data_IF_598085906021
#
_entry.id   IF_598085906021
#
_cell.length_a   1.000
_cell.length_b   1.000
_cell.length_c   1.000
_cell.angle_alpha   90.00
_cell.angle_beta   90.00
_cell.angle_gamma   90.00
#
_symmetry.space_group_name_H-M   'P 1'
#
loop_
_entity.id
_entity.type
_entity.pdbx_description
1 polymer ?
#
# COMPACT_ATOMS: atom_id res chain seq x y z
N UNK A 1 -23.48 11.02 1.13
CA UNK A 1 -22.32 10.11 0.45
C UNK A 1 -21.36 9.57 1.27
N UNK A 2 -20.51 10.80 1.31
CA UNK A 2 -19.12 10.37 2.55
C UNK A 2 -19.32 10.16 3.45
N UNK A 3 -20.67 10.22 4.58
CA UNK A 3 -20.63 10.11 5.65
C UNK A 3 -21.45 8.12 5.88
N UNK A 4 -21.96 8.19 4.53
CA UNK A 4 -22.12 6.64 4.81
C UNK A 4 -20.92 5.64 4.55
N UNK A 5 -19.97 5.76 3.17
CA UNK A 5 -18.76 5.47 3.45
C UNK A 5 -18.28 5.14 4.73
N UNK A 6 -17.80 6.16 5.31
CA UNK A 6 -17.22 6.57 6.36
C UNK A 6 -18.02 5.38 7.87
N UNK A 7 -19.18 5.65 7.76
CA UNK A 7 -20.25 4.26 8.74
C UNK A 7 -20.16 2.71 7.83
N UNK A 8 -19.86 2.64 6.85
CA UNK A 8 -19.62 1.21 6.55
C UNK A 8 -17.99 1.06 6.34
N UNK A 9 -17.05 1.61 6.02
CA UNK A 9 -16.08 1.24 6.81
C UNK A 9 -15.98 1.05 7.80
N UNK A 10 -16.25 1.58 8.93
CA UNK A 10 -16.53 1.77 10.66
C UNK A 10 -16.89 0.24 11.25
N UNK A 11 -17.83 0.08 9.81
CA UNK A 11 -18.74 -1.04 10.39
C UNK A 11 -17.72 -2.53 10.32
N UNK A 12 -17.30 -2.13 8.66
CA UNK A 12 -16.35 -3.24 8.18
C UNK A 12 -15.34 -3.23 9.28
N UNK A 13 -15.03 -2.65 9.32
CA UNK A 13 -13.19 -2.98 10.50
C UNK A 13 -13.88 -3.09 11.97
N UNK A 14 -14.94 -3.26 12.04
CA UNK A 14 -15.54 -3.97 13.68
C UNK A 14 -15.61 -5.20 12.98
N UNK A 15 -16.21 -5.80 11.94
CA UNK A 15 -16.46 -7.21 11.78
C UNK A 15 -14.91 -7.37 11.11
N UNK A 16 -14.36 -7.22 10.69
CA UNK A 16 -12.90 -7.56 10.94
C UNK A 16 -12.12 -8.17 11.96
N UNK A 17 -12.36 -7.35 12.71
CA UNK A 17 -11.81 -7.86 13.90
C UNK A 17 -12.63 -8.51 14.85
N UNK A 18 -13.84 -8.47 15.10
CA UNK A 18 -14.92 -9.93 15.59
C UNK A 18 -14.34 -10.81 14.64
N UNK A 19 -14.15 -10.77 13.62
CA UNK A 19 -13.72 -11.99 12.66
C UNK A 19 -12.27 -12.46 12.73
N UNK A 20 -11.25 -11.69 13.46
CA UNK A 20 -9.81 -12.15 13.98
C UNK A 20 -9.77 -12.63 15.38
N UNK A 21 -10.66 -12.00 16.30
CA UNK A 21 -10.97 -11.76 17.48
C UNK A 21 -11.38 -13.36 17.81
N UNK A 22 -12.90 -14.05 17.02
CA UNK A 22 -13.36 -15.24 16.93
C UNK A 22 -12.25 -16.00 16.87
N UNK A 23 -11.30 -15.83 15.32
CA UNK A 23 -10.44 -17.00 14.58
C UNK A 23 -9.21 -17.31 15.78
N UNK A 24 -9.03 -16.18 16.50
CA UNK A 24 -8.11 -16.48 18.05
C UNK A 24 -8.47 -17.77 18.64
N UNK A 25 -10.00 -18.03 19.03
CA UNK A 25 -10.72 -19.09 19.50
C UNK A 25 -10.31 -20.27 18.27
N UNK A 26 -10.01 -20.60 17.07
CA UNK A 26 -9.45 -22.07 17.07
C UNK A 26 -8.33 -23.37 17.61
N UNK A 27 -8.11 -22.30 18.90
CA UNK A 27 -6.78 -22.82 19.60
C UNK A 27 -7.70 -23.37 20.89
N UNK A 28 -8.96 -23.17 20.58
CA UNK A 28 -9.64 -23.95 21.87
C UNK A 28 -10.38 -25.58 21.37
N UNK A 29 -10.88 -26.20 22.60
CA UNK A 29 -11.04 -27.32 22.21
C UNK A 29 -11.90 -27.62 21.09
N UNK A 30 -11.83 -29.18 20.19
CA UNK A 30 -12.67 -29.34 18.82
C UNK A 30 -13.82 -28.87 18.23
N UNK A 31 -14.66 -29.14 19.23
CA UNK A 31 -16.48 -28.50 18.94
C UNK A 31 -16.12 -26.67 18.84
N UNK A 32 -15.11 -26.16 19.46
CA UNK A 32 -14.93 -24.26 19.59
C UNK A 32 -14.89 -23.81 18.46
N UNK A 33 -13.62 -24.83 18.05
CA UNK A 33 -12.55 -24.31 16.82
C UNK A 33 -13.40 -24.79 15.66
N UNK A 34 -14.03 -25.85 15.38
CA UNK A 34 -14.90 -25.47 14.32
C UNK A 34 -15.71 -24.62 13.81
N UNK A 35 -16.84 -24.43 15.02
CA UNK A 35 -17.49 -23.19 14.87
C UNK A 35 -16.65 -21.75 14.89
N UNK A 36 -15.65 -21.23 15.49
CA UNK A 36 -14.84 -20.28 15.50
C UNK A 36 -14.72 -19.90 13.86
N UNK A 37 -14.27 -21.26 13.72
CA UNK A 37 -13.68 -21.10 11.82
C UNK A 37 -14.37 -20.75 11.05
N UNK A 38 -16.12 -21.50 11.21
CA UNK A 38 -16.62 -20.89 10.39
C UNK A 38 -17.52 -19.02 10.38
N UNK A 39 -17.96 -18.98 11.95
CA UNK A 39 -18.59 -18.13 12.22
C UNK A 39 -17.18 -17.12 11.57
N UNK A 40 -15.56 -16.84 12.11
CA UNK A 40 -14.72 -15.85 11.82
C UNK A 40 -15.09 -15.61 10.10
N UNK A 41 -15.07 -16.74 9.06
CA UNK A 41 -15.34 -16.59 7.56
C UNK A 41 -16.45 -16.31 7.58
N UNK A 42 -17.67 -15.91 8.09
CA UNK A 42 -19.05 -15.21 7.75
C UNK A 42 -18.69 -13.81 8.28
N UNK A 43 -18.03 -13.57 9.18
CA UNK A 43 -17.93 -11.95 9.67
C UNK A 43 -17.02 -11.51 8.53
N UNK A 44 -15.41 -12.11 8.35
CA UNK A 44 -14.62 -11.49 7.21
C UNK A 44 -15.59 -11.52 5.77
N UNK A 45 -16.50 -12.20 5.34
CA UNK A 45 -17.44 -12.13 4.24
C UNK A 45 -17.73 -10.86 4.24
N UNK A 46 -18.48 -10.87 5.21
CA UNK A 46 -19.63 -9.27 5.89
C UNK A 46 -18.86 -8.35 5.79
N UNK A 47 -17.26 -8.52 6.50
CA UNK A 47 -16.70 -7.10 6.53
C UNK A 47 -15.62 -6.64 4.94
N UNK A 48 -15.24 -7.78 4.14
CA UNK A 48 -15.11 -7.19 2.90
C UNK A 48 -16.09 -6.77 1.65
N UNK A 49 -17.37 -7.77 1.66
CA UNK A 49 -18.81 -6.69 1.52
C UNK A 49 -18.95 -5.96 2.05
N UNK A 50 -18.63 -5.07 2.90
CA UNK A 50 -19.52 -3.48 3.66
C UNK A 50 -18.29 -2.59 2.95
N UNK A 51 -16.79 -3.05 3.10
CA UNK A 51 -15.55 -2.80 2.21
C UNK A 51 -15.47 -2.00 1.18
N UNK A 52 -15.87 -2.81 0.22
CA UNK A 52 -16.02 -3.16 -1.23
C UNK A 52 -17.08 -1.92 -1.23
N UNK A 53 -18.38 -1.84 -0.96
CA UNK A 53 -19.55 -1.03 -0.97
C UNK A 53 -18.53 0.50 -0.85
N UNK A 54 -17.85 0.19 0.64
CA UNK A 54 -17.61 1.60 0.71
C UNK A 54 -16.70 2.27 0.47
N UNK A 55 -15.56 1.79 -0.49
CA UNK A 55 -14.52 1.81 -1.62
C UNK A 55 -15.39 2.88 -2.74
N UNK A 56 -16.84 2.13 -2.84
CA UNK A 56 -17.38 2.56 -4.43
C UNK A 56 -18.02 4.00 -3.89
N UNK A 57 -18.25 4.01 -2.55
CA UNK A 57 -18.41 5.72 -1.73
C UNK A 57 -18.03 6.66 -1.55
N UNK A 58 -16.33 6.73 -1.79
CA UNK A 58 -15.71 7.29 -1.46
C UNK A 58 -15.65 8.16 -2.77
N UNK A 59 -15.32 9.27 -2.80
CA UNK A 59 -14.47 10.60 -3.90
C UNK A 59 -13.37 9.91 -4.53
N UNK A 60 -12.94 10.18 -5.81
CA UNK A 60 -11.35 9.51 -6.12
C UNK A 60 -10.18 10.75 -6.29
N UNK A 61 -9.30 10.17 -5.56
CA UNK A 61 -8.02 10.98 -4.57
C UNK A 61 -7.32 10.98 -5.78
N UNK A 62 -6.00 12.07 -6.03
CA UNK A 62 -4.84 12.16 -7.12
C UNK A 62 -4.05 10.88 -6.90
N UNK A 63 -3.68 10.14 -7.52
CA UNK A 63 -2.77 9.08 -7.86
C UNK A 63 -1.10 9.62 -8.05
N UNK A 64 0.00 9.66 -6.76
CA UNK A 64 1.08 9.91 -6.23
C UNK A 64 1.90 8.98 -7.41
N UNK A 65 1.99 9.35 -9.02
CA UNK A 65 2.40 8.04 -10.01
C UNK A 65 4.55 8.30 -9.70
N UNK A 66 4.76 8.85 -9.38
CA UNK A 66 6.27 9.22 -8.68
C UNK A 66 6.73 8.29 -7.83
N UNK A 67 5.40 7.87 -6.82
CA UNK A 67 5.87 7.15 -5.54
C UNK A 67 5.32 5.28 -5.91
N UNK A 68 6.05 4.74 -5.11
CA UNK A 68 6.00 3.16 -5.22
C UNK A 68 4.63 2.78 -4.22
N UNK A 69 4.31 3.42 -3.56
CA UNK A 69 3.01 3.25 -2.77
C UNK A 69 1.75 3.88 -3.73
N UNK A 70 2.40 4.66 -4.72
CA UNK A 70 1.33 5.30 -5.60
C UNK A 70 0.99 4.53 -7.05
N UNK A 71 1.30 3.30 -6.82
CA UNK A 71 0.52 2.83 -8.11
C UNK A 71 -0.96 2.74 -8.40
N UNK A 72 -1.75 3.13 -7.71
CA UNK A 72 -3.24 3.32 -7.95
C UNK A 72 -3.64 4.42 -6.73
N UNK A 73 -4.75 4.91 -6.98
CA UNK A 73 -5.99 5.57 -6.48
C UNK A 73 -6.12 4.76 -4.68
N UNK A 74 -5.77 5.46 -3.93
CA UNK A 74 -6.41 4.99 -2.56
C UNK A 74 -7.48 3.97 -2.16
N UNK A 75 -8.60 5.02 -2.89
CA UNK A 75 -9.21 3.84 -3.33
C UNK A 75 -9.50 2.51 -4.32
N UNK A 76 -9.03 2.88 -5.09
CA UNK A 76 -8.52 1.79 -5.77
C UNK A 76 -7.68 0.71 -5.23
N UNK A 77 -6.82 1.32 -4.64
CA UNK A 77 -5.68 0.12 -3.62
C UNK A 77 -6.43 -0.86 -2.58
N UNK A 78 -7.86 0.36 -2.24
CA UNK A 78 -8.88 -0.80 -1.02
C UNK A 78 -9.60 -1.31 -1.73
N UNK A 79 -10.03 -1.10 -2.50
CA UNK A 79 -11.24 -1.97 -3.61
C UNK A 79 -10.50 -3.51 -4.36
N UNK A 80 -9.26 -3.05 -4.31
CA UNK A 80 -8.15 -4.58 -5.21
C UNK A 80 -8.03 -5.30 -3.51
N UNK A 81 -7.54 -4.30 -2.54
CA UNK A 81 -7.30 -5.59 -1.44
C UNK A 81 -8.62 -6.35 -0.80
N UNK A 82 -9.68 -5.48 -0.76
CA UNK A 82 -10.88 -5.74 -0.60
C UNK A 82 -11.57 -7.06 -1.77
N UNK A 83 -11.26 -6.80 -2.89
CA UNK A 83 -11.47 -8.32 -4.06
C UNK A 83 -10.29 -9.33 -3.69
N UNK A 84 -9.26 -8.96 -3.19
CA UNK A 84 -8.39 -10.04 -3.10
C UNK A 84 -8.99 -11.08 -1.81
N UNK A 85 -9.06 -10.29 -1.14
CA UNK A 85 -9.53 -11.06 0.40
C UNK A 85 -11.34 -11.82 0.25
N UNK A 86 -12.03 -10.73 -0.41
CA UNK A 86 -13.40 -11.97 -1.00
C UNK A 86 -13.03 -13.14 -1.61
N UNK A 87 -11.94 -13.54 -2.50
CA UNK A 87 -11.29 -14.38 -2.63
C UNK A 87 -11.08 -15.38 -2.30
N UNK A 88 -10.05 -14.73 -1.36
CA UNK A 88 -9.57 -15.90 -0.27
C UNK A 88 -10.39 -16.40 0.38
N UNK A 89 -11.56 -15.69 0.21
CA UNK A 89 -12.97 -16.02 1.77
C UNK A 89 -13.29 -17.22 0.27
N UNK A 90 -13.66 -16.63 -0.29
CA UNK A 90 -14.23 -18.07 -1.39
C UNK A 90 -13.65 -19.09 -1.13
N UNK A 91 -12.23 -19.36 -1.32
CA UNK A 91 -11.39 -20.49 -2.03
C UNK A 91 -11.09 -20.65 -0.57
N UNK A 92 -11.30 -20.14 0.52
CA UNK A 92 -10.74 -20.67 1.85
C UNK A 92 -12.73 -21.89 2.70
N UNK A 93 -13.39 -21.35 1.76
CA UNK A 93 -14.89 -21.90 1.76
C UNK A 93 -14.69 -23.17 1.16
N UNK A 94 -14.36 -23.28 -0.16
CA UNK A 94 -14.29 -24.71 -0.78
C UNK A 94 -12.95 -25.61 -0.22
N UNK A 95 -12.35 -24.67 0.22
CA UNK A 95 -10.92 -25.47 1.09
C UNK A 95 -11.74 -26.73 1.91
N UNK A 96 -12.93 -26.74 2.26
CA UNK A 96 -13.39 -27.49 3.79
C UNK A 96 -13.82 -28.72 2.91
N UNK A 97 -13.58 -28.71 1.10
CA UNK A 97 -13.76 -30.05 0.20
C UNK A 97 -12.14 -30.09 -0.23
N UNK A 98 -12.06 -29.29 -0.68
CA UNK A 98 -10.79 -29.80 -0.90
C UNK A 98 -9.54 -29.13 -0.84
N UNK A 99 -9.03 -29.78 0.53
CA UNK A 99 -8.19 -28.95 1.72
C UNK A 99 -6.67 -28.47 1.03
N UNK A 100 -6.27 -28.88 -0.33
CA UNK A 100 -5.29 -28.34 -0.74
C UNK A 100 -5.51 -26.92 -1.70
N UNK A 101 -6.81 -26.12 -1.38
CA UNK A 101 -7.02 -24.98 -1.91
C UNK A 101 -6.95 -23.79 -0.34
N UNK A 102 -6.48 -24.57 0.55
CA UNK A 102 -5.91 -23.89 1.71
C UNK A 102 -4.63 -23.16 1.05
N UNK A 103 -3.87 -23.45 0.61
CA UNK A 103 -2.53 -22.91 0.20
C UNK A 103 -3.16 -21.87 -0.49
N UNK A 104 -3.18 -21.69 -2.03
CA UNK A 104 -3.73 -20.27 -2.47
C UNK A 104 -4.44 -19.69 -1.88
N UNK A 105 -5.43 -19.93 -0.82
CA UNK A 105 -6.33 -18.83 -0.15
C UNK A 105 -5.50 -18.17 0.88
N UNK A 106 -4.61 -18.77 1.29
CA UNK A 106 -3.43 -17.95 2.65
C UNK A 106 -2.94 -16.91 1.44
N UNK A 107 -2.18 -17.36 0.10
CA UNK A 107 -1.38 -16.66 -0.57
C UNK A 107 -2.28 -15.24 -0.76
N UNK A 108 -3.36 -15.77 -1.27
CA UNK A 108 -4.50 -14.65 -1.50
C UNK A 108 -4.89 -13.54 -0.45
N UNK A 109 -4.76 -13.71 0.95
CA UNK A 109 -4.37 -12.87 2.25
C UNK A 109 -3.84 -12.52 2.31
N UNK A 110 -2.23 -12.93 1.97
CA UNK A 110 -0.76 -12.40 2.14
C UNK A 110 -1.05 -10.85 1.22
N UNK A 111 -1.59 -11.28 -0.10
CA UNK A 111 -1.59 -10.31 -1.66
C UNK A 111 -2.66 -8.77 -0.66
N UNK A 112 -3.64 -9.69 -0.36
CA UNK A 112 -4.70 -8.59 -0.10
C UNK A 112 -4.54 -7.71 1.25
N UNK A 113 -3.55 -8.09 1.84
CA UNK A 113 -3.45 -7.36 3.04
C UNK A 113 -2.12 -7.01 2.83
N UNK A 114 -1.10 -7.11 1.68
CA UNK A 114 0.05 -6.03 1.72
C UNK A 114 -0.80 -5.03 0.89
N UNK A 115 -1.68 -5.20 -0.17
CA UNK A 115 -1.96 -4.29 -0.95
C UNK A 115 -2.79 -3.05 -0.01
N UNK A 116 -3.35 -3.87 0.92
CA UNK A 116 -4.25 -2.83 1.88
C UNK A 116 -3.21 -1.91 2.87
N UNK A 117 -1.93 -2.49 3.24
CA UNK A 117 -0.82 -2.00 3.81
C UNK A 117 -0.39 -1.66 3.44
N UNK A 118 -0.14 -1.22 2.17
CA UNK A 118 0.25 -0.38 1.13
C UNK A 118 -0.51 1.19 0.79
N UNK A 119 -2.35 0.96 0.80
CA UNK A 119 -3.33 1.82 0.90
C UNK A 119 -2.80 2.57 2.47
N UNK A 120 -2.94 1.79 3.24
CA UNK A 120 -2.86 2.61 4.74
C UNK A 120 -1.39 3.49 5.33
N UNK A 121 -0.37 3.11 4.37
CA UNK A 121 1.30 3.95 4.27
C UNK A 121 1.26 5.29 3.30
N UNK A 122 -0.08 4.85 1.81
CA UNK A 122 0.08 5.97 1.33
C UNK A 122 -1.06 6.79 2.00
N UNK A 123 -2.56 6.43 3.05
CA UNK A 123 -2.76 7.66 3.08
C UNK A 123 -2.03 8.37 4.44
N UNK A 124 -1.29 7.71 5.03
CA UNK A 124 -0.07 8.18 6.10
C UNK A 124 0.94 9.26 5.61
N UNK A 125 1.37 9.02 4.07
CA UNK A 125 2.43 10.34 3.24
C UNK A 125 1.28 11.09 2.37
N UNK A 126 0.04 11.26 1.95
CA UNK A 126 -0.87 11.76 1.45
C UNK A 126 -2.15 11.50 1.86
N UNK A 127 -2.61 12.48 3.58
CA UNK A 127 -3.53 12.92 4.12
C UNK A 127 -5.01 13.24 2.91
N UNK A 128 -5.94 12.40 3.04
CA UNK A 128 -7.05 12.82 2.34
C UNK A 128 -7.54 13.93 2.56
N UNK A 129 -8.24 15.24 1.70
CA UNK A 129 -7.86 16.70 2.03
C UNK A 129 -9.79 17.14 2.48
N UNK A 130 -10.56 15.47 2.46
CA UNK A 130 -11.93 15.76 2.69
C UNK A 130 -11.74 15.00 4.10
N UNK A 131 -11.39 14.77 4.73
CA UNK A 131 -10.84 14.02 6.50
C UNK A 131 -10.45 14.73 6.92
N UNK A 132 -11.65 14.91 7.96
CA UNK A 132 -11.48 16.56 8.60
C UNK A 132 -10.93 15.81 10.11
N UNK A 133 -11.06 14.74 10.20
CA UNK A 133 -10.80 14.01 11.44
C UNK A 133 -9.97 13.44 11.31
N UNK A 134 -8.35 13.90 10.26
CA UNK A 134 -7.49 12.85 10.25
C UNK A 134 -6.10 13.33 10.94
N UNK A 135 -5.92 12.51 12.11
CA UNK A 135 -4.27 12.53 12.46
C UNK A 135 -3.78 11.71 12.46
N UNK A 136 -2.60 12.38 12.01
CA UNK A 136 -0.97 11.98 11.61
C UNK A 136 -0.78 10.67 12.69
N UNK A 137 -1.02 10.67 13.89
CA UNK A 137 -0.55 9.84 15.06
C UNK A 137 -1.52 8.45 14.92
N UNK A 138 -2.50 8.88 14.66
CA UNK A 138 -4.39 7.83 14.87
C UNK A 138 -3.52 6.76 13.89
N UNK A 139 -3.25 7.24 12.83
CA UNK A 139 -3.19 6.76 11.24
C UNK A 139 -1.69 5.67 11.22
N UNK A 140 -0.54 6.41 11.78
CA UNK A 140 0.20 5.86 12.35
C UNK A 140 0.30 4.42 12.89
N UNK A 141 -0.56 4.59 13.72
CA UNK A 141 -0.81 3.63 14.86
C UNK A 141 -1.85 2.26 13.90
N UNK A 142 -2.54 3.07 12.91
CA UNK A 142 -3.50 2.22 12.24
C UNK A 142 -2.33 1.13 11.03
N UNK A 143 -1.55 2.16 11.01
CA UNK A 143 -0.45 1.34 9.49
C UNK A 143 0.43 0.08 10.28
N UNK A 144 0.67 0.50 11.72
CA UNK A 144 1.28 -0.23 12.34
C UNK A 144 0.60 -1.74 12.57
N UNK A 145 -0.75 -1.37 13.08
CA UNK A 145 -2.23 -2.62 13.04
C UNK A 145 -1.68 -3.44 11.92
N UNK A 146 -2.26 -2.54 10.32
CA UNK A 146 -2.22 -3.15 9.46
C UNK A 146 -0.98 -4.15 9.28
N UNK A 147 0.32 -3.71 9.27
CA UNK A 147 1.68 -4.12 9.65
C UNK A 147 1.50 -5.40 10.10
N UNK A 148 1.21 -5.32 11.44
CA UNK A 148 0.77 -6.42 12.20
C UNK A 148 0.12 -7.73 11.83
N UNK A 149 -1.38 -7.48 10.97
CA UNK A 149 -2.44 -8.73 10.47
C UNK A 149 -1.33 -8.79 9.14
N UNK A 150 -0.65 -7.82 8.16
CA UNK A 150 -0.14 -8.92 7.34
C UNK A 150 1.60 -9.54 7.12
N UNK A 151 2.18 -9.30 8.74
CA UNK A 151 2.63 -10.44 8.85
C UNK A 151 1.97 -11.50 9.55
N UNK A 152 0.81 -11.71 10.36
CA UNK A 152 0.07 -13.25 10.62
C UNK A 152 0.14 -13.44 9.34
N UNK A 153 -0.39 -12.69 8.15
CA UNK A 153 -1.10 -13.35 7.20
C UNK A 153 0.29 -14.47 6.49
N UNK A 154 1.52 -13.59 6.41
CA UNK A 154 2.58 -14.38 6.13
C UNK A 154 2.85 -15.65 6.56
N UNK A 155 2.58 -15.66 8.08
CA UNK A 155 2.80 -16.62 8.81
C UNK A 155 2.11 -17.53 7.97
N UNK A 156 0.52 -17.22 8.44
CA UNK A 156 -0.14 -18.27 8.23
C UNK A 156 0.03 -18.61 6.77
N UNK A 157 0.68 -18.07 5.85
CA UNK A 157 0.94 -18.47 4.37
C UNK A 157 1.97 -19.58 4.35
N UNK A 158 2.98 -19.28 5.12
CA UNK A 158 4.09 -19.81 5.44
C UNK A 158 3.94 -21.21 5.70
N UNK A 159 3.28 -21.55 6.90
CA UNK A 159 2.71 -22.61 7.86
C UNK A 159 1.65 -23.34 6.84
N UNK A 160 0.92 -22.92 6.28
CA UNK A 160 0.25 -23.55 5.43
C UNK A 160 1.09 -24.24 4.21
N UNK A 161 1.81 -23.89 3.82
CA UNK A 161 2.87 -23.80 2.58
C UNK A 161 3.53 -25.14 3.60
N UNK A 162 4.66 -24.81 4.18
CA UNK A 162 5.26 -26.54 5.03
C UNK A 162 4.22 -27.16 5.17
N UNK A 163 3.00 -27.19 5.71
CA UNK A 163 2.33 -28.38 5.97
C UNK A 163 1.78 -28.76 4.89
N UNK A 164 1.22 -28.21 3.94
CA UNK A 164 0.69 -28.39 2.23
C UNK A 164 2.68 -30.22 1.86
N UNK A 165 3.36 -29.00 1.71
CA UNK A 165 4.54 -29.94 1.20
C UNK A 165 5.26 -31.01 2.09
N UNK A 166 5.10 -30.95 3.46
CA UNK A 166 5.73 -31.67 4.17
C UNK A 166 4.81 -31.71 5.64
N UNK A 167 3.91 -33.10 5.35
CA UNK A 167 3.04 -32.97 6.36
C UNK A 167 3.41 -33.58 7.68
N UNK A 168 4.62 -34.28 7.37
CA UNK A 168 5.19 -34.62 8.98
C UNK A 168 5.39 -33.54 9.80
N UNK A 169 5.65 -32.29 9.14
CA UNK A 169 6.05 -30.95 10.25
C UNK A 169 4.82 -30.56 10.52
N UNK A 170 3.33 -31.05 10.39
CA UNK A 170 2.44 -30.10 10.90
C UNK A 170 2.17 -30.09 12.39
N UNK A 171 2.54 -31.02 13.21
CA UNK A 171 2.25 -30.49 14.79
C UNK A 171 3.11 -29.32 15.17
N UNK A 172 4.52 -29.21 14.51
CA UNK A 172 5.85 -28.76 15.12
C UNK A 172 5.20 -27.45 14.25
N UNK A 173 4.82 -27.24 13.50
CA UNK A 173 4.52 -26.00 12.48
C UNK A 173 3.28 -25.38 13.17
N UNK A 174 2.08 -25.91 13.23
CA UNK A 174 1.17 -25.82 14.55
C UNK A 174 1.66 -25.55 15.53
N UNK A 175 2.19 -25.64 16.11
CA UNK A 175 2.66 -24.92 17.50
C UNK A 175 3.37 -24.06 17.71
N UNK A 176 4.14 -23.74 16.27
CA UNK A 176 5.20 -22.70 16.84
C UNK A 176 4.11 -21.23 15.84
N UNK A 177 3.20 -21.75 14.98
CA UNK A 177 2.40 -20.70 14.50
C UNK A 177 1.29 -20.28 15.51
N UNK A 178 1.16 -20.81 16.31
CA UNK A 178 -0.32 -20.06 16.92
C UNK A 178 0.99 -19.64 17.99
N UNK A 179 1.86 -19.96 18.92
CA UNK A 179 2.61 -18.74 19.47
C UNK A 179 2.93 -17.70 18.61
N UNK A 180 3.70 -17.83 17.49
CA UNK A 180 3.16 -16.29 16.98
C UNK A 180 2.22 -15.23 16.73
N UNK A 181 1.13 -16.35 17.00
CA UNK A 181 -0.13 -15.87 16.37
C UNK A 181 -1.15 -15.38 17.74
N UNK A 182 -0.56 -15.68 18.90
CA UNK A 182 -1.03 -15.29 20.53
C UNK A 182 -0.06 -13.81 20.37
N UNK A 183 0.99 -13.69 20.26
CA UNK A 183 1.93 -12.88 20.61
C UNK A 183 1.62 -11.68 19.43
N UNK A 184 1.56 -12.13 18.50
CA UNK A 184 1.22 -11.12 17.69
C UNK A 184 -0.34 -10.39 17.29
N UNK A 185 -1.19 -11.22 17.93
CA UNK A 185 -2.34 -11.24 17.99
C UNK A 185 -2.89 -10.47 18.99
N UNK A 186 -1.98 -10.18 20.48
CA UNK A 186 -1.81 -9.71 21.14
C UNK A 186 -1.68 -7.83 21.12
N UNK A 187 -0.98 -8.03 20.58
CA UNK A 187 -0.46 -6.74 20.39
C UNK A 187 -1.12 -5.60 18.75
N UNK A 188 -1.58 -6.91 17.96
CA UNK A 188 -2.88 -6.32 17.15
C UNK A 188 -4.14 -5.92 17.78
N UNK A 189 -4.31 -6.81 18.88
CA UNK A 189 -5.55 -6.40 19.65
C UNK A 189 -5.34 -4.76 20.29
N UNK A 190 -4.04 -4.92 20.96
CA UNK A 190 -3.48 -3.12 21.81
C UNK A 190 -3.30 -2.42 20.42
N UNK A 191 -3.08 -2.27 19.54
CA UNK A 191 -3.04 -1.11 18.73
C UNK A 191 -4.16 -0.86 17.99
N UNK A 192 -5.38 -1.91 17.36
CA UNK A 192 -6.83 -1.59 17.14
C UNK A 192 -7.62 -0.84 18.14
N UNK A 193 -7.29 -1.06 19.95
CA UNK A 193 -8.28 -0.37 20.58
C UNK A 193 -7.83 0.86 20.74
N UNK A 194 -6.31 0.47 20.64
CA UNK A 194 -5.62 2.46 20.79
C UNK A 194 -6.10 3.22 19.58
N UNK A 195 -6.36 2.36 18.17
CA UNK A 195 -7.24 3.05 17.12
C UNK A 195 -8.36 3.44 17.46
N UNK A 196 -9.06 2.79 17.86
CA UNK A 196 -10.31 3.12 17.48
C UNK A 196 -11.13 3.55 19.06
N UNK A 197 -10.71 3.93 20.69
CA UNK A 197 -10.83 4.03 21.66
C UNK A 197 -10.49 5.29 22.31
N UNK A 198 -8.89 5.57 21.40
CA UNK A 198 -8.47 6.49 22.38
C UNK A 198 -8.61 7.79 21.26
N UNK A 199 -8.68 9.13 22.06
CA UNK A 199 -8.64 10.15 21.38
C UNK A 199 -7.15 10.57 21.04
N UNK A 200 -7.15 10.85 19.27
CA UNK A 200 -5.76 11.59 19.19
C UNK A 200 -6.15 12.60 18.76
N UNK A 201 -5.27 13.62 18.45
CA UNK A 201 -4.85 14.91 18.30
C UNK A 201 -5.34 15.30 17.18
N UNK A 202 -6.19 15.93 16.17
CA UNK A 202 -6.63 16.31 14.83
C UNK A 202 -5.38 16.75 14.32
N UNK A 203 -4.49 16.50 13.25
CA UNK A 203 -3.81 17.37 12.32
C UNK A 203 -4.31 18.85 12.12
N UNK A 204 -3.87 19.96 12.80
CA UNK A 204 -4.35 20.99 12.61
C UNK A 204 -3.97 21.20 10.63
N UNK A 205 -5.17 21.47 9.89
CA UNK A 205 -4.51 21.77 8.46
C UNK A 205 -4.34 23.16 8.73
N UNK A 206 -2.74 23.35 8.24
CA UNK A 206 -2.43 24.40 8.33
C UNK A 206 -2.83 25.23 7.54
N UNK A 207 -3.69 26.28 7.60
CA UNK A 207 -4.19 26.91 6.22
C UNK A 207 -2.82 27.98 5.25
N UNK A 208 -1.75 27.74 6.34
CA UNK A 208 -0.94 28.71 5.86
C UNK A 208 0.05 28.54 4.56
N UNK A 209 -0.30 26.88 4.44
CA UNK A 209 -0.10 26.42 2.88
C UNK A 209 -0.79 26.57 1.59
N UNK A 210 -1.91 26.40 1.87
CA UNK A 210 -2.90 26.60 0.73
C UNK A 210 -2.67 28.57 1.33
N UNK A 211 -2.33 29.69 1.75
CA UNK A 211 -2.35 30.80 1.46
C UNK A 211 -1.15 30.82 0.55
N UNK A 212 0.06 30.14 1.19
CA UNK A 212 1.40 30.15 -0.16
C UNK A 212 1.28 29.80 -1.33
N UNK A 213 0.19 28.85 -1.68
CA UNK A 213 -0.06 28.57 -2.79
C UNK A 213 -0.84 29.04 -3.85
N UNK A 214 -2.14 30.13 -2.90
CA UNK A 214 -2.83 30.94 -3.45
C UNK A 214 -2.33 32.04 -3.48
N UNK A 215 -1.31 32.71 -2.90
CA UNK A 215 -0.58 33.58 -2.90
C UNK A 215 0.64 33.67 -4.20
N UNK A 216 -0.39 34.57 -5.27
CA UNK A 216 0.24 35.01 -6.44
C UNK A 216 1.18 36.20 -6.00
N UNK A 217 1.95 35.98 -5.28
CA UNK A 217 2.87 37.24 -4.87
C UNK A 217 4.67 36.43 -5.42
N UNK A 218 4.54 36.16 -6.15
CA UNK A 218 5.84 37.35 -7.36
C UNK A 218 4.87 38.29 -8.02
N UNK A 219 5.26 39.19 -7.93
CA UNK A 219 4.80 40.18 -8.87
C UNK A 219 5.90 40.04 -9.99
N UNK A 220 5.71 39.27 -11.03
CA UNK A 220 6.34 39.27 -12.03
C UNK A 220 5.85 40.87 -13.01
N UNK A 221 7.79 41.04 -12.62
CA UNK A 221 8.11 42.20 -13.17
C UNK A 221 8.30 42.10 -14.68
N UNK A 222 7.06 42.98 -15.08
CA UNK A 222 7.24 42.74 -16.38
C UNK A 222 8.33 43.79 -17.13
N UNK A 223 9.71 43.28 -17.52
CA UNK A 223 10.69 43.72 -17.71
C UNK A 223 10.39 44.42 -19.10
N UNK A 224 9.67 46.18 -19.33
CA UNK A 224 9.78 46.95 -20.24
C UNK A 224 10.90 46.72 -21.12
N UNK A 225 10.86 46.16 -21.94
CA UNK A 225 12.53 46.25 -23.25
C UNK A 225 12.39 48.00 -23.55
N UNK A 226 13.37 48.79 -23.23
CA UNK A 226 13.58 49.77 -22.94
C UNK A 226 14.63 49.60 -24.21
N UNK A 227 14.69 49.89 -25.84
CA UNK A 227 15.28 49.47 -26.71
C UNK A 227 15.90 51.37 -26.50
N UNK A 228 17.26 50.79 -26.35
CA UNK A 228 18.30 52.01 -26.75
C UNK A 228 19.53 51.51 -26.81
N UNK A 229 20.62 51.63 -27.91
CA UNK A 229 21.68 50.59 -28.23
C UNK A 229 22.79 52.15 -28.39
N UNK A 230 23.95 51.78 -28.47
CA UNK A 230 25.41 51.39 -27.39
C UNK A 230 25.89 52.55 -27.66
N UNK A 231 27.05 53.04 -26.23
CA UNK A 231 27.82 53.46 -26.77
C UNK A 231 28.79 52.70 -24.79
N UNK A 232 29.78 52.68 -25.41
CA UNK A 232 31.10 53.13 -24.53
C UNK A 232 31.09 52.15 -23.23
N UNK A 233 31.93 51.10 -23.35
CA UNK A 233 33.46 50.44 -22.96
C UNK A 233 34.29 51.07 -21.86
N UNK A 234 34.29 50.87 -20.48
CA UNK A 234 35.32 50.32 -19.94
C UNK A 234 34.99 49.98 -18.14
N UNK A 235 35.78 48.90 -17.47
CA UNK A 235 36.43 48.94 -16.34
C UNK A 235 36.08 47.35 -16.03
N UNK A 236 36.17 46.60 -15.81
CA UNK A 236 37.63 45.89 -15.30
C UNK A 236 38.06 45.00 -13.94
N UNK A 237 37.72 43.96 -13.50
CA UNK A 237 38.40 43.39 -12.80
C UNK A 237 37.63 43.61 -11.27
N UNK A 238 37.04 42.64 -10.62
CA UNK A 238 38.00 41.26 -10.26
C UNK A 238 36.79 40.36 -9.14
N UNK A 239 36.99 38.80 -9.70
CA UNK A 239 36.47 38.01 -8.35
C UNK A 239 37.27 36.54 -9.17
N UNK A 240 37.78 36.27 -8.53
CA UNK A 240 38.47 34.89 -9.18
C UNK A 240 37.33 33.82 -8.78
N UNK A 241 37.82 32.13 -9.40
CA UNK A 241 36.64 31.13 -9.75
C UNK A 241 37.24 29.99 -8.77
N UNK A 242 36.00 29.54 -8.17
CA UNK A 242 36.31 28.37 -7.58
C UNK A 242 34.94 27.62 -7.80
N UNK A 243 35.44 26.25 -8.60
CA UNK A 243 35.03 24.96 -9.15
C UNK A 243 33.40 24.84 -8.97
N UNK A 244 33.19 24.89 -10.21
CA UNK A 244 32.35 23.65 -10.45
C UNK A 244 32.58 22.84 -11.84
N UNK A 245 32.31 21.48 -11.18
CA UNK A 245 32.98 20.12 -12.41
C UNK A 245 32.18 20.13 -13.63
N UNK A 246 32.42 19.85 -14.50
CA UNK A 246 32.38 19.97 -15.89
C UNK A 246 32.34 18.67 -16.16
N UNK A 247 30.38 18.24 -16.56
CA UNK A 247 29.81 17.15 -16.87
C UNK A 247 29.78 18.21 -18.73
N UNK A 248 31.29 17.22 -19.08
CA UNK A 248 31.11 17.83 -20.90
C UNK A 248 30.21 16.67 -21.20
N UNK A 249 28.78 17.08 -21.95
CA UNK A 249 28.44 15.93 -23.05
C UNK A 249 28.92 16.53 -24.01
N UNK A 250 30.00 15.86 -25.07
CA UNK A 250 30.19 16.33 -25.95
C UNK A 250 29.48 15.04 -27.25
N UNK A 251 28.46 15.71 -27.94
CA UNK A 251 28.33 15.30 -29.09
C UNK A 251 29.66 15.34 -30.47
N UNK A 252 29.72 13.95 -30.93
CA UNK A 252 31.03 14.13 -32.16
C UNK A 252 30.09 13.01 -33.28
N UNK A 253 28.93 14.01 -33.68
CA UNK A 253 28.80 13.43 -35.25
C UNK A 253 30.29 13.58 -36.46
N UNK A 254 30.15 12.41 -36.72
CA UNK A 254 30.98 12.44 -38.26
C UNK A 254 31.63 11.09 -38.32
N UNK A 255 31.19 9.80 -39.14
CA UNK A 255 31.46 9.26 -40.77
C UNK A 255 32.91 8.70 -40.68
N UNK A 256 32.95 7.88 -41.43
CA UNK A 256 33.58 7.02 -42.19
C UNK A 256 34.13 5.81 -42.51
N UNK A 257 33.75 4.70 -42.97
CA UNK A 257 34.99 3.71 -43.42
C UNK A 257 35.83 2.45 -43.43
N UNK A 258 35.10 1.71 -43.45
CA UNK A 258 35.93 0.09 -43.96
C UNK A 258 36.41 -0.74 -43.91
N UNK A 259 36.28 -2.17 -44.06
CA UNK A 259 37.03 -3.22 -44.19
C UNK A 259 37.16 -3.95 -42.68
N UNK A 260 36.52 -5.35 -42.45
CA UNK A 260 36.50 -6.42 -43.38
C UNK A 260 35.51 -7.49 -42.82
N UNK A 261 34.45 -8.40 -43.39
CA UNK A 261 34.20 -9.45 -43.41
C UNK A 261 33.21 -9.96 -44.77
N UNK A 262 34.15 -10.88 -45.19
CA UNK A 262 33.42 -11.49 -46.39
C UNK A 262 33.21 -13.22 -45.76
N UNK A 263 32.10 -13.40 -45.26
CA UNK A 263 32.09 -15.03 -46.00
C UNK A 263 30.57 -16.20 -45.13
N UNK A 264 29.84 -16.17 -45.94
CA UNK A 264 28.94 -17.47 -46.29
C UNK A 264 27.71 -17.65 -46.01
N UNK A 265 26.76 -17.05 -46.46
CA UNK A 265 25.06 -17.52 -46.85
C UNK A 265 24.98 -18.96 -46.64
N UNK A 266 23.09 -19.39 -46.70
CA UNK A 266 22.34 -19.08 -46.03
C UNK A 266 21.63 -20.59 -45.39
N UNK A 267 20.01 -20.33 -44.97
CA UNK A 267 19.09 -20.80 -45.30
C UNK A 267 17.96 -21.34 -44.14
N UNK A 268 16.73 -20.66 -44.24
CA UNK A 268 15.31 -20.99 -44.08
C UNK A 268 14.64 -22.16 -42.82
N UNK A 269 14.17 -21.47 -42.44
CA UNK A 269 12.53 -22.03 -42.24
C UNK A 269 11.76 -21.13 -41.36
N UNK A 270 10.40 -20.80 -42.02
CA UNK A 270 9.60 -20.62 -40.91
C UNK A 270 8.75 -21.74 -40.08
N UNK A 271 8.04 -21.59 -39.16
CA UNK A 271 6.90 -21.74 -38.79
C UNK A 271 6.49 -20.72 -37.77
#
# INVERSE_FOLDING_TARGET
MLQHAKRLENASSTFFFFGFAISQLRYAPFFIAAFAKITSLLLYLVAYGLWLTACQLYPDHPRHQSEWYGFAQIKNQHQIAAILGGIAIIISVLAFIFPILALPASWFFVLSNCVWLISEYHKQQNPLPYDVDYSSERQSIYVTYASLITTMAFITAIATTVIAFFPAAMAITVVLSSVFAILIGAATFRYWAEYTFFEHNIDKKNGSYNTLLTNELAPRRLAKPELTEPALVQNVMSYPPILTRNLSISKSTSTLTQFVDDTTQPNTFNY
#
